data_IF_824838611127
#
_entry.id   IF_824838611127
#
_cell.length_a   1.000
_cell.length_b   1.000
_cell.length_c   1.000
_cell.angle_alpha   90.00
_cell.angle_beta   90.00
_cell.angle_gamma   90.00
#
_symmetry.space_group_name_H-M   'P 1'
#
loop_
_entity.id
_entity.type
_entity.pdbx_description
1 polymer ?
#
# COMPACT_ATOMS: atom_id res chain seq x y z
N UNK A 1 -23.24 -3.32 28.60
CA UNK A 1 -22.43 -2.15 29.30
C UNK A 1 -21.39 -1.69 27.86
N UNK A 2 -21.44 -0.53 27.68
CA UNK A 2 -20.81 0.37 26.68
C UNK A 2 -19.88 1.12 27.09
N UNK A 3 -18.70 -0.02 27.02
CA UNK A 3 -17.36 0.34 26.74
C UNK A 3 -17.19 1.98 26.10
N UNK A 4 -16.91 2.80 27.39
CA UNK A 4 -16.78 4.00 26.36
C UNK A 4 -15.61 4.29 25.66
N UNK A 5 -15.39 4.76 24.34
CA UNK A 5 -14.94 5.03 23.61
C UNK A 5 -13.16 5.75 23.95
N UNK A 6 -13.68 6.33 25.00
CA UNK A 6 -12.22 7.09 25.29
C UNK A 6 -11.64 6.40 25.50
N UNK A 7 -11.23 5.21 26.70
CA UNK A 7 -10.95 4.30 27.51
C UNK A 7 -9.71 3.58 26.43
N UNK A 8 -9.84 3.90 25.19
CA UNK A 8 -9.40 2.80 24.15
C UNK A 8 -7.66 3.68 23.61
N UNK A 9 -7.19 4.46 24.13
CA UNK A 9 -5.77 5.67 24.01
C UNK A 9 -4.86 6.20 25.37
N UNK A 10 -5.84 5.70 26.40
CA UNK A 10 -4.83 6.14 27.32
C UNK A 10 -4.10 4.97 27.81
N UNK A 11 -2.85 4.52 26.94
CA UNK A 11 -1.86 3.47 27.80
C UNK A 11 -1.59 4.05 29.03
N UNK A 12 -2.24 3.24 30.15
CA UNK A 12 -2.00 3.41 31.33
C UNK A 12 -0.74 3.30 31.73
N UNK A 13 0.16 4.43 31.78
CA UNK A 13 1.76 4.03 32.13
C UNK A 13 2.20 3.08 32.98
N UNK A 14 0.87 3.05 33.99
CA UNK A 14 1.68 1.69 35.29
C UNK A 14 0.75 0.59 34.82
N UNK A 15 0.20 -0.11 33.52
CA UNK A 15 -0.17 -1.24 33.27
C UNK A 15 1.27 -2.15 33.14
N UNK A 16 1.15 -2.97 34.10
CA UNK A 16 2.71 -4.41 34.14
C UNK A 16 1.88 -5.49 34.42
N UNK A 17 2.48 -6.37 33.93
CA UNK A 17 1.79 -7.92 33.98
C UNK A 17 1.13 -8.36 35.60
N UNK A 18 2.24 -7.36 36.79
CA UNK A 18 2.37 -7.69 38.18
C UNK A 18 1.51 -6.71 38.66
N UNK A 19 0.74 -6.05 38.02
CA UNK A 19 -0.14 -4.74 38.22
C UNK A 19 -1.78 -4.72 38.41
N UNK A 20 -2.01 -6.53 37.67
CA UNK A 20 -3.48 -7.36 38.06
C UNK A 20 -3.69 -6.76 36.43
N UNK A 21 -3.82 -6.09 35.29
CA UNK A 21 -4.19 -5.63 34.06
C UNK A 21 -3.88 -6.31 33.12
N UNK A 22 -4.88 -6.78 32.81
CA UNK A 22 -4.92 -7.70 31.45
C UNK A 22 -4.25 -6.99 30.22
N UNK A 23 -3.28 -8.04 29.14
CA UNK A 23 -2.43 -7.48 28.36
C UNK A 23 -3.66 -6.54 27.13
N UNK A 24 -3.01 -5.73 26.75
CA UNK A 24 -3.66 -4.64 26.21
C UNK A 24 -3.43 -4.92 24.64
N UNK A 25 -4.04 -6.46 23.80
CA UNK A 25 -4.11 -6.29 22.74
C UNK A 25 -4.42 -5.68 22.20
N UNK A 26 -3.37 -4.78 20.74
CA UNK A 26 -3.76 -4.10 19.70
C UNK A 26 -5.18 -5.00 18.87
N UNK A 27 -5.85 -4.39 18.04
CA UNK A 27 -6.91 -4.74 17.39
C UNK A 27 -7.68 -3.19 16.83
N UNK A 28 -8.18 -3.80 16.25
CA UNK A 28 -9.03 -2.76 15.19
C UNK A 28 -8.97 -1.29 15.66
N UNK A 29 -9.50 -0.98 16.80
CA UNK A 29 -9.18 0.37 17.86
C UNK A 29 -8.46 0.86 17.58
N UNK A 30 -7.03 -0.22 17.26
CA UNK A 30 -5.90 0.73 17.29
C UNK A 30 -5.85 1.37 15.78
N UNK A 31 -6.34 1.38 14.58
CA UNK A 31 -6.60 2.03 13.80
C UNK A 31 -7.69 3.29 13.73
N UNK A 32 -8.03 3.39 14.80
CA UNK A 32 -9.39 4.66 14.54
C UNK A 32 -9.00 5.46 15.40
N UNK A 33 -8.70 6.81 14.23
CA UNK A 33 -8.19 7.88 15.34
C UNK A 33 -9.36 8.83 15.24
N UNK A 34 -9.60 9.53 16.36
CA UNK A 34 -10.49 10.93 16.02
C UNK A 34 -10.19 11.76 15.27
N UNK A 35 -11.08 12.55 15.16
CA UNK A 35 -11.08 13.73 13.93
C UNK A 35 -10.14 14.74 15.15
N UNK A 36 -9.04 15.19 13.88
CA UNK A 36 -8.55 16.27 14.35
C UNK A 36 -8.69 17.30 14.63
N UNK A 37 -9.71 17.79 12.98
CA UNK A 37 -10.57 19.09 12.86
C UNK A 37 -12.22 18.10 12.65
N UNK A 38 -13.15 19.19 13.07
CA UNK A 38 -14.83 18.60 12.53
C UNK A 38 -14.89 17.51 13.61
N UNK A 39 -16.34 17.58 13.84
CA UNK A 39 -17.39 16.53 14.47
C UNK A 39 -17.09 14.92 13.75
N UNK A 40 -17.15 13.93 14.52
CA UNK A 40 -17.17 12.56 14.18
C UNK A 40 -18.48 12.17 13.03
N UNK A 41 -19.51 13.13 13.65
CA UNK A 41 -20.82 12.64 12.79
C UNK A 41 -20.77 13.91 11.61
N UNK A 42 -20.06 14.43 11.23
CA UNK A 42 -19.69 15.68 10.55
C UNK A 42 -19.31 15.03 8.74
N UNK A 43 -20.38 15.29 7.63
CA UNK A 43 -19.44 14.60 6.65
C UNK A 43 -18.09 15.18 5.97
N UNK A 44 -17.75 15.88 6.61
CA UNK A 44 -15.99 16.13 6.50
C UNK A 44 -15.38 16.54 7.80
N UNK A 45 -14.50 15.56 8.01
CA UNK A 45 -13.73 15.48 8.88
C UNK A 45 -12.30 15.17 9.12
N UNK A 46 -11.12 15.97 9.44
CA UNK A 46 -9.84 15.36 8.83
C UNK A 46 -8.96 14.90 9.87
N UNK A 47 -8.71 13.64 9.56
CA UNK A 47 -7.98 12.78 10.18
C UNK A 47 -6.34 12.82 10.23
N UNK A 48 -5.59 11.82 11.37
CA UNK A 48 -4.00 11.93 11.05
C UNK A 48 -4.22 11.33 9.98
N UNK A 49 -4.39 10.06 9.22
CA UNK A 49 -4.31 9.79 8.25
C UNK A 49 -4.25 10.51 6.57
N UNK A 50 -5.17 11.32 6.93
CA UNK A 50 -4.95 12.28 5.66
C UNK A 50 -4.08 13.77 5.86
N UNK A 51 -3.83 13.54 7.02
CA UNK A 51 -2.74 15.10 7.29
C UNK A 51 -1.31 13.96 6.96
N UNK A 52 -1.01 12.99 6.75
CA UNK A 52 0.03 11.84 6.85
C UNK A 52 -0.27 11.95 5.11
N UNK A 53 -1.07 11.39 4.18
CA UNK A 53 -0.96 10.87 2.80
C UNK A 53 -1.01 12.30 2.35
N UNK A 54 -1.26 13.72 2.47
CA UNK A 54 -1.00 14.86 2.56
C UNK A 54 0.74 15.49 2.44
N UNK A 55 1.14 15.25 3.57
CA UNK A 55 2.53 14.88 3.71
C UNK A 55 3.43 14.49 2.99
N UNK A 56 3.36 13.67 2.93
CA UNK A 56 3.72 12.38 2.16
C UNK A 56 3.80 12.54 0.26
N UNK A 57 2.67 13.08 0.18
CA UNK A 57 2.36 13.78 -1.41
C UNK A 57 3.57 15.01 -1.33
N UNK A 58 3.36 15.76 -0.62
CA UNK A 58 4.15 16.57 -0.54
C UNK A 58 6.24 17.16 0.14
N UNK A 59 6.03 16.03 0.23
CA UNK A 59 7.72 15.24 0.50
C UNK A 59 8.20 14.51 -1.08
N UNK A 60 7.14 14.12 -1.28
CA UNK A 60 7.74 13.08 -3.11
C UNK A 60 7.84 14.21 -4.01
N UNK A 61 6.63 15.30 -3.99
CA UNK A 61 6.87 16.28 -5.23
C UNK A 61 8.08 17.48 -5.25
N UNK A 62 8.21 17.34 -3.20
CA UNK A 62 9.07 18.58 -3.24
C UNK A 62 10.74 17.41 -3.76
N UNK A 63 10.83 16.64 -3.12
CA UNK A 63 11.86 15.22 -3.35
C UNK A 63 12.28 15.61 -4.90
N UNK A 64 11.41 14.90 -5.98
CA UNK A 64 11.56 14.93 -7.56
C UNK A 64 12.13 16.54 -7.58
N UNK A 65 10.79 17.68 -7.25
CA UNK A 65 11.46 18.52 -7.90
C UNK A 65 12.89 19.34 -7.61
N UNK A 66 13.22 19.09 -6.20
CA UNK A 66 14.70 19.51 -5.90
C UNK A 66 15.39 18.74 -6.31
N UNK A 67 15.38 17.43 -6.89
CA UNK A 67 16.19 16.19 -7.29
C UNK A 67 16.35 16.93 -8.97
N UNK A 68 15.58 17.25 -9.82
CA UNK A 68 15.44 17.70 -11.26
C UNK A 68 15.12 19.30 -11.25
N UNK A 69 14.90 20.09 -10.38
CA UNK A 69 15.17 21.77 -11.00
C UNK A 69 15.84 22.26 -11.76
N UNK A 70 17.51 21.39 -11.23
CA UNK A 70 18.22 22.02 -11.76
C UNK A 70 19.48 20.75 -12.13
N UNK A 71 19.22 20.10 -13.32
CA UNK A 71 19.74 18.78 -13.71
C UNK A 71 21.66 19.39 -14.08
N UNK A 72 21.98 18.50 -13.36
CA UNK A 72 23.58 18.81 -13.72
C UNK A 72 24.44 17.24 -14.49
N UNK A 73 25.18 17.50 -15.32
CA UNK A 73 25.68 15.93 -15.76
C UNK A 73 26.67 15.47 -15.06
N UNK A 74 27.09 16.04 -14.31
CA UNK A 74 27.80 15.49 -12.65
C UNK A 74 26.69 15.13 -11.51
N UNK A 75 25.67 14.21 -11.63
CA UNK A 75 24.24 14.42 -10.41
C UNK A 75 25.07 15.08 -9.32
N UNK A 76 24.62 15.74 -8.67
CA UNK A 76 24.39 15.52 -6.99
C UNK A 76 23.63 14.60 -6.34
N UNK A 77 24.63 14.29 -5.06
CA UNK A 77 23.75 12.76 -4.20
C UNK A 77 22.32 12.58 -4.36
N UNK A 78 21.47 14.38 -4.15
CA UNK A 78 19.84 14.20 -4.15
C UNK A 78 19.68 13.48 -5.46
N UNK A 79 20.10 14.03 -6.63
CA UNK A 79 19.61 13.84 -7.77
C UNK A 79 20.21 12.28 -8.48
N UNK A 80 21.37 11.80 -7.54
CA UNK A 80 22.21 10.60 -8.00
C UNK A 80 20.78 9.66 -7.39
N UNK A 81 20.38 9.39 -6.19
CA UNK A 81 19.40 9.26 -5.60
C UNK A 81 17.76 9.05 -6.54
N UNK A 82 17.18 10.47 -6.78
CA UNK A 82 16.06 10.26 -7.59
C UNK A 82 16.37 9.15 -8.87
N UNK A 83 17.18 9.60 -9.86
CA UNK A 83 17.65 9.21 -10.94
C UNK A 83 17.84 7.67 -10.74
N UNK A 84 18.50 6.98 -9.86
CA UNK A 84 18.85 5.59 -9.98
C UNK A 84 17.52 5.16 -8.95
N UNK A 85 16.50 5.78 -8.58
CA UNK A 85 14.83 5.08 -8.12
C UNK A 85 14.27 5.40 -9.82
N UNK A 86 14.35 6.17 -10.28
CA UNK A 86 13.41 6.27 -11.20
C UNK A 86 13.82 5.29 -12.41
N UNK A 87 15.00 5.20 -12.79
CA UNK A 87 15.54 4.50 -13.83
C UNK A 87 15.37 2.70 -12.94
N UNK A 88 15.46 2.30 -11.51
CA UNK A 88 15.18 1.36 -11.42
C UNK A 88 13.56 0.88 -11.64
N UNK A 89 12.29 1.68 -11.97
CA UNK A 89 11.61 1.53 -11.94
C UNK A 89 10.68 1.58 -13.18
N UNK A 90 11.78 2.26 -14.19
CA UNK A 90 11.66 2.65 -15.47
C UNK A 90 12.47 1.29 -16.19
N UNK A 91 13.21 0.30 -16.30
CA UNK A 91 14.20 -0.56 -16.53
C UNK A 91 13.73 -1.94 -16.28
N UNK A 92 13.52 -1.69 -14.81
CA UNK A 92 13.08 -3.52 -13.91
C UNK A 92 11.57 -3.42 -13.80
N UNK A 93 10.98 -2.97 -14.53
CA UNK A 93 9.35 -3.16 -14.51
C UNK A 93 8.92 -2.55 -15.30
N UNK A 94 8.81 -1.46 -15.92
CA UNK A 94 7.80 -0.77 -17.04
C UNK A 94 8.42 -1.55 -18.57
N UNK A 95 9.66 -1.46 -18.40
CA UNK A 95 10.28 -2.09 -20.12
C UNK A 95 10.29 -3.49 -20.15
N UNK A 96 10.38 -3.92 -18.85
CA UNK A 96 10.24 -5.66 -19.07
C UNK A 96 9.14 -5.79 -19.17
N UNK A 97 8.10 -5.42 -18.54
CA UNK A 97 6.45 -5.82 -18.91
C UNK A 97 6.13 -5.51 -20.10
N UNK A 98 6.32 -4.19 -20.37
CA UNK A 98 5.34 -3.52 -21.51
C UNK A 98 6.12 -3.35 -22.63
N UNK A 99 7.03 -3.11 -22.14
CA UNK A 99 8.31 -3.44 -23.30
C UNK A 99 8.52 -1.58 -23.88
N UNK A 100 9.86 -0.81 -24.38
CA UNK A 100 10.25 -0.04 -24.11
C UNK A 100 9.44 1.30 -25.02
N UNK A 101 9.14 0.74 -25.86
CA UNK A 101 8.19 1.60 -26.64
C UNK A 101 7.03 2.04 -26.66
N UNK A 102 6.26 0.77 -25.99
CA UNK A 102 4.52 1.28 -25.39
C UNK A 102 4.74 2.37 -24.05
N UNK A 103 5.84 1.21 -23.32
CA UNK A 103 5.70 1.41 -21.89
C UNK A 103 6.58 3.11 -21.30
N UNK A 104 7.12 3.85 -22.10
CA UNK A 104 7.79 5.16 -22.04
C UNK A 104 6.69 5.85 -21.67
N UNK A 105 5.33 6.20 -22.17
CA UNK A 105 3.74 6.67 -22.00
C UNK A 105 3.53 6.69 -20.40
N UNK A 106 4.09 5.46 -19.75
CA UNK A 106 3.48 4.68 -18.42
C UNK A 106 4.50 5.35 -17.37
N UNK A 107 5.31 5.61 -17.65
CA UNK A 107 6.59 5.68 -16.64
C UNK A 107 6.39 6.99 -15.52
N UNK A 108 6.02 7.57 -15.91
CA UNK A 108 6.07 8.56 -15.11
C UNK A 108 4.68 8.64 -14.16
N UNK A 109 3.46 7.65 -14.46
CA UNK A 109 2.38 7.23 -13.66
C UNK A 109 2.62 6.14 -13.11
N UNK A 110 3.69 5.74 -13.41
CA UNK A 110 3.99 4.05 -12.53
C UNK A 110 5.24 4.32 -11.50
N UNK A 111 6.19 4.97 -11.80
CA UNK A 111 6.89 6.11 -11.08
C UNK A 111 6.31 6.68 -9.56
N UNK A 112 5.42 7.52 -10.22
CA UNK A 112 4.76 8.23 -9.08
C UNK A 112 3.84 7.20 -8.05
N UNK A 113 3.36 6.36 -8.28
CA UNK A 113 2.40 5.60 -7.26
C UNK A 113 3.19 4.42 -6.78
N UNK A 114 4.65 4.34 -7.16
CA UNK A 114 5.93 3.53 -6.69
C UNK A 114 5.78 4.46 -5.56
N UNK A 115 6.47 5.66 -5.74
CA UNK A 115 7.29 6.15 -4.75
C UNK A 115 5.98 6.69 -3.43
N UNK A 116 4.90 7.17 -4.05
CA UNK A 116 3.65 7.12 -3.38
C UNK A 116 2.82 5.75 -2.19
N UNK A 117 2.96 4.71 -2.71
CA UNK A 117 2.89 4.04 -2.08
C UNK A 117 3.66 3.44 -1.01
N UNK A 118 5.23 3.98 -1.43
CA UNK A 118 6.26 3.35 -0.73
C UNK A 118 5.98 4.74 0.24
N UNK A 119 6.13 5.72 0.18
CA UNK A 119 6.27 6.76 1.15
C UNK A 119 5.26 6.66 2.02
N UNK A 120 3.33 6.11 1.97
CA UNK A 120 2.58 6.05 2.62
C UNK A 120 2.99 5.01 3.60
N UNK A 121 3.18 3.85 3.60
CA UNK A 121 3.59 2.71 3.86
C UNK A 121 4.85 3.08 4.90
N UNK A 122 5.91 4.26 4.74
CA UNK A 122 6.78 4.40 5.19
C UNK A 122 6.62 5.24 6.44
N UNK A 123 5.70 5.85 6.61
CA UNK A 123 5.04 6.42 7.52
C UNK A 123 5.33 5.46 9.00
N UNK A 124 4.83 4.03 8.68
CA UNK A 124 4.83 3.75 10.36
C UNK A 124 5.95 3.27 10.90
N UNK A 125 7.44 3.32 9.94
CA UNK A 125 8.45 3.43 11.03
C UNK A 125 8.98 4.73 11.59
N UNK A 126 8.17 5.81 11.13
CA UNK A 126 8.47 7.11 11.18
C UNK A 126 8.25 7.39 12.92
N UNK A 127 9.09 7.65 13.90
CA UNK A 127 8.67 7.73 15.05
C UNK A 127 7.38 8.73 15.56
N UNK A 128 7.53 9.83 14.64
CA UNK A 128 6.29 10.61 15.14
C UNK A 128 5.31 10.47 14.45
N UNK A 129 4.80 9.72 13.33
CA UNK A 129 3.67 9.03 12.72
C UNK A 129 3.24 7.76 13.44
N UNK A 130 4.27 6.71 13.23
CA UNK A 130 3.85 5.62 13.65
C UNK A 130 2.58 5.07 13.00
N UNK A 131 2.16 4.84 12.03
CA UNK A 131 1.02 4.47 11.55
C UNK A 131 1.43 4.55 9.79
N UNK A 132 1.02 3.06 9.00
CA UNK A 132 1.17 2.84 7.84
C UNK A 132 -0.52 3.68 7.14
N UNK A 133 -0.29 4.57 6.51
CA UNK A 133 -1.91 5.43 5.44
C UNK A 133 -2.44 3.97 5.10
N UNK A 134 -1.96 3.40 4.66
CA UNK A 134 -2.83 1.94 3.75
C UNK A 134 -2.83 0.80 4.70
N UNK A 135 -2.66 1.10 5.67
CA UNK A 135 -3.83 0.31 6.92
C UNK A 135 -4.89 0.64 7.15
N UNK A 136 -5.88 1.41 6.34
CA UNK A 136 -7.21 1.88 6.02
C UNK A 136 -7.04 1.64 4.94
N UNK A 137 -8.41 0.76 4.37
CA UNK A 137 -8.58 0.10 3.55
C UNK A 137 -9.09 0.92 2.27
N UNK A 138 -9.62 2.45 2.66
CA UNK A 138 -10.19 3.58 1.70
C UNK A 138 -8.88 3.82 0.75
N UNK A 139 -7.15 4.24 1.21
CA UNK A 139 -6.54 4.34 0.27
C UNK A 139 -6.40 3.40 -0.84
N UNK A 140 -5.81 1.97 -0.35
CA UNK A 140 -5.28 1.02 -1.06
C UNK A 140 -6.65 0.96 -1.80
N UNK A 141 -7.75 0.96 -1.65
CA UNK A 141 -9.44 1.15 -2.70
C UNK A 141 -9.38 1.69 -3.80
N UNK A 142 -8.70 3.09 -3.53
CA UNK A 142 -8.81 4.30 -4.21
C UNK A 142 -7.73 4.11 -5.16
N UNK A 143 -6.62 3.68 -4.65
CA UNK A 143 -5.23 3.53 -5.47
C UNK A 143 -5.90 2.46 -6.76
N UNK A 144 -6.35 1.75 -6.19
CA UNK A 144 -6.80 0.02 -6.82
C UNK A 144 -7.54 0.45 -8.02
N UNK A 145 -8.85 1.41 -7.89
CA UNK A 145 -10.00 2.11 -8.48
C UNK A 145 -8.70 3.12 -9.60
N UNK A 146 -8.25 3.93 -9.52
CA UNK A 146 -7.91 4.47 -10.64
C UNK A 146 -6.76 3.67 -11.30
N UNK A 147 -5.86 2.33 -10.68
CA UNK A 147 -5.41 1.69 -11.70
C UNK A 147 -6.76 1.08 -12.79
N UNK A 148 -7.65 1.02 -12.32
CA UNK A 148 -8.63 -0.52 -12.91
C UNK A 148 -9.10 0.96 -14.17
N UNK A 149 -9.53 2.33 -13.36
CA UNK A 149 -10.45 2.70 -14.64
C UNK A 149 -8.78 3.18 -15.83
N UNK A 150 -8.25 3.34 -15.53
CA UNK A 150 -7.30 3.20 -16.04
C UNK A 150 -7.04 2.67 -16.95
N UNK A 151 -6.93 0.89 -17.05
CA UNK A 151 -6.92 -0.32 -17.44
C UNK A 151 -8.52 -0.37 -18.34
N UNK A 152 -9.33 -0.21 -17.78
CA UNK A 152 -10.57 0.07 -18.38
C UNK A 152 -10.42 0.89 -19.86
N UNK A 153 -10.30 2.40 -19.60
CA UNK A 153 -9.70 3.18 -20.77
C UNK A 153 -8.94 3.06 -21.41
N UNK A 154 -7.99 2.63 -21.01
CA UNK A 154 -7.00 1.99 -21.88
C UNK A 154 -7.62 0.36 -23.10
N UNK A 155 -8.14 -0.16 -22.85
CA UNK A 155 -8.76 -1.70 -23.50
C UNK A 155 -10.11 -1.13 -24.23
N UNK A 156 -10.95 -0.35 -23.66
CA UNK A 156 -11.66 0.71 -24.73
C UNK A 156 -11.43 1.43 -25.88
N UNK A 157 -10.12 2.09 -25.48
CA UNK A 157 -9.40 2.69 -26.42
C UNK A 157 -8.67 2.04 -27.71
N UNK A 158 -8.48 0.77 -27.02
CA UNK A 158 -7.45 -0.17 -28.00
C UNK A 158 -8.45 -0.98 -28.80
N UNK A 159 -9.40 -1.56 -28.04
CA UNK A 159 -10.38 -2.80 -28.80
C UNK A 159 -11.69 -2.31 -29.14
N UNK A 160 -11.91 -0.53 -28.71
CA UNK A 160 -13.18 -0.69 -28.87
C UNK A 160 -14.23 -1.39 -28.01
N UNK A 161 -15.57 -1.08 -28.25
CA UNK A 161 -16.95 -1.61 -27.32
C UNK A 161 -17.01 -3.06 -27.31
N UNK A 162 -16.67 -3.93 -28.68
CA UNK A 162 -17.04 -5.37 -28.89
C UNK A 162 -15.47 -5.98 -27.99
N UNK A 163 -14.20 -5.53 -28.52
CA UNK A 163 -13.07 -5.78 -28.10
C UNK A 163 -12.91 -5.69 -26.69
N UNK A 164 -13.66 -5.24 -26.02
CA UNK A 164 -13.58 -4.92 -24.73
C UNK A 164 -14.06 -6.05 -23.91
N UNK A 165 -15.46 -6.56 -24.54
CA UNK A 165 -16.02 -7.46 -23.73
C UNK A 165 -14.80 -9.07 -24.25
N UNK A 166 -14.59 -9.11 -25.43
CA UNK A 166 -13.58 -10.09 -25.53
C UNK A 166 -12.77 -10.15 -25.01
N UNK A 167 -11.65 -9.09 -24.55
CA UNK A 167 -10.69 -9.36 -23.95
C UNK A 167 -11.01 -9.40 -22.53
N UNK A 168 -12.13 -9.13 -21.85
CA UNK A 168 -12.36 -9.14 -20.40
C UNK A 168 -12.95 -10.35 -20.48
N UNK A 169 -13.45 -11.06 -21.04
CA UNK A 169 -13.76 -12.57 -21.39
C UNK A 169 -13.23 -13.67 -21.25
N UNK A 170 -11.84 -13.19 -21.90
CA UNK A 170 -10.69 -13.75 -22.47
C UNK A 170 -11.57 -15.27 -23.44
N UNK A 171 -12.08 -14.71 -24.53
CA UNK A 171 -12.92 -15.26 -25.78
C UNK A 171 -11.54 -16.03 -26.59
N UNK A 172 -11.40 -17.26 -26.01
CA UNK A 172 -10.99 -18.36 -27.14
C UNK A 172 -11.93 -19.25 -27.88
N UNK A 173 -11.69 -19.55 -29.23
CA UNK A 173 -12.67 -20.35 -29.79
C UNK A 173 -11.92 -21.87 -29.62
N UNK A 174 -10.77 -22.07 -29.41
CA UNK A 174 -10.11 -23.50 -28.77
C UNK A 174 -10.95 -24.10 -27.73
N UNK A 175 -11.81 -23.68 -26.37
CA UNK A 175 -12.49 -23.92 -25.76
C UNK A 175 -13.98 -25.03 -25.64
N UNK A 176 -14.33 -24.61 -27.33
CA UNK A 176 -15.47 -25.53 -27.95
C UNK A 176 -16.41 -25.52 -26.49
N UNK A 177 -16.94 -26.39 -26.10
CA UNK A 177 -17.96 -26.40 -24.94
C UNK A 177 -17.55 -26.11 -23.74
N UNK A 178 -16.78 -25.60 -23.30
CA UNK A 178 -16.20 -25.20 -22.11
C UNK A 178 -16.25 -23.46 -21.97
N UNK A 179 -16.52 -23.27 -23.36
CA UNK A 179 -16.46 -21.50 -23.45
C UNK A 179 -17.05 -20.71 -22.74
N UNK A 180 -18.64 -21.09 -22.10
CA UNK A 180 -18.94 -20.04 -21.73
C UNK A 180 -19.29 -20.37 -20.38
N UNK A 181 -18.56 -21.49 -19.86
CA UNK A 181 -18.42 -21.25 -18.34
C UNK A 181 -17.33 -20.52 -17.67
N UNK A 182 -15.89 -20.55 -19.00
CA UNK A 182 -14.79 -20.32 -19.05
C UNK A 182 -14.38 -18.47 -19.03
N UNK A 183 -16.01 -17.65 -20.09
CA UNK A 183 -15.81 -16.55 -20.22
C UNK A 183 -16.58 -15.92 -19.08
N UNK A 184 -17.35 -16.83 -17.93
CA UNK A 184 -18.10 -16.55 -16.92
C UNK A 184 -17.06 -16.21 -16.09
N UNK A 185 -16.30 -16.76 -15.57
CA UNK A 185 -15.10 -16.81 -14.79
C UNK A 185 -14.20 -16.02 -15.10
N UNK A 186 -13.72 -15.79 -16.66
CA UNK A 186 -12.96 -15.22 -16.55
C UNK A 186 -13.63 -13.35 -16.28
N UNK A 187 -14.50 -12.95 -16.85
CA UNK A 187 -15.49 -11.97 -16.85
C UNK A 187 -15.82 -11.97 -14.96
N UNK A 188 -16.04 -12.16 -14.30
CA UNK A 188 -16.06 -11.88 -12.81
C UNK A 188 -14.67 -11.92 -12.76
N UNK A 189 -13.58 -12.67 -12.70
CA UNK A 189 -12.35 -12.42 -12.13
C UNK A 189 -11.58 -10.98 -12.73
N UNK A 190 -12.16 -10.94 -14.26
CA UNK A 190 -11.00 -9.59 -14.49
C UNK A 190 -11.66 -8.82 -13.94
N UNK A 191 -13.05 -8.46 -13.82
CA UNK A 191 -13.96 -7.36 -13.25
C UNK A 191 -13.89 -7.23 -12.13
N UNK A 192 -14.30 -8.36 -11.14
CA UNK A 192 -14.46 -7.87 -10.10
C UNK A 192 -13.21 -8.52 -9.22
N UNK A 193 -12.32 -9.46 -9.13
CA UNK A 193 -11.31 -10.00 -8.58
C UNK A 193 -10.05 -9.44 -8.31
N UNK A 194 -9.57 -8.93 -9.56
CA UNK A 194 -8.79 -8.14 -10.36
C UNK A 194 -8.55 -6.94 -9.31
N UNK A 195 -9.44 -5.91 -9.00
CA UNK A 195 -9.22 -4.75 -8.42
C UNK A 195 -9.60 -5.33 -6.92
N UNK A 196 -10.03 -5.77 -6.42
CA UNK A 196 -10.41 -5.83 -5.52
C UNK A 196 -8.72 -6.74 -4.65
N UNK A 197 -8.73 -7.76 -5.18
CA UNK A 197 -7.01 -8.57 -4.71
C UNK A 197 -6.25 -7.58 -4.58
N UNK A 198 -6.25 -6.50 -5.95
CA UNK A 198 -5.07 -5.73 -5.41
C UNK A 198 -5.51 -4.67 -4.82
N UNK A 199 -6.43 -3.99 -4.29
CA UNK A 199 -6.50 -3.43 -3.06
C UNK A 199 -5.95 -4.16 -1.89
N UNK A 200 -6.42 -5.37 -1.46
CA UNK A 200 -7.04 -6.00 -0.30
C UNK A 200 -5.28 -6.69 0.08
N UNK A 201 -4.45 -7.18 -1.05
CA UNK A 201 -2.77 -7.01 -0.51
C UNK A 201 -2.44 -5.60 -0.17
N UNK A 202 -2.53 -4.86 -0.78
CA UNK A 202 -1.43 -3.44 0.23
C UNK A 202 -2.46 -3.36 1.34
N UNK A 203 -3.30 -3.66 1.43
CA UNK A 203 -4.40 -3.12 3.15
C UNK A 203 -3.82 -4.36 4.04
N UNK A 204 -3.94 -5.77 3.78
CA UNK A 204 -3.36 -6.74 4.70
C UNK A 204 -2.43 -7.00 5.19
N UNK A 205 -1.29 -6.59 3.80
CA UNK A 205 0.33 -6.87 4.12
C UNK A 205 0.57 -5.25 5.40
N UNK A 206 -0.14 -4.60 5.04
CA UNK A 206 0.14 -3.19 5.80
C UNK A 206 -0.31 -3.65 7.12
N UNK A 207 -1.80 -3.86 7.24
CA UNK A 207 -2.00 -4.05 8.41
C UNK A 207 -1.74 -5.35 9.61
N UNK A 208 -1.78 -6.29 9.06
CA UNK A 208 -0.80 -7.49 9.83
C UNK A 208 0.30 -7.27 10.11
N UNK A 209 1.37 -6.76 9.11
CA UNK A 209 2.66 -5.76 9.90
C UNK A 209 2.72 -5.00 11.21
N UNK A 210 2.09 -4.51 11.14
CA UNK A 210 2.07 -3.15 11.58
C UNK A 210 1.37 -3.55 13.20
N UNK A 211 0.15 -4.66 12.98
CA UNK A 211 0.01 -4.90 14.13
C UNK A 211 1.01 -6.10 14.94
N UNK A 212 1.26 -6.43 14.47
CA UNK A 212 2.25 -7.64 14.82
C UNK A 212 3.62 -6.49 15.64
N UNK A 213 4.02 -5.44 14.59
CA UNK A 213 5.28 -4.66 15.27
C UNK A 213 4.33 -3.88 16.72
N UNK A 214 2.71 -3.16 16.58
CA UNK A 214 2.07 -2.70 17.85
C UNK A 214 2.48 -4.23 18.71
N UNK A 215 2.02 -5.58 18.70
CA UNK A 215 2.31 -6.26 19.32
C UNK A 215 3.25 -6.50 19.88
N UNK A 216 4.43 -7.08 19.53
CA UNK A 216 5.71 -6.96 20.00
C UNK A 216 6.27 -5.87 21.15
N UNK A 217 5.91 -4.48 20.79
CA UNK A 217 6.07 -3.52 21.23
C UNK A 217 5.53 -3.45 22.53
N UNK A 218 3.99 -3.23 22.60
CA UNK A 218 3.30 -3.49 23.68
C UNK A 218 3.59 -4.54 24.61
N UNK A 219 3.86 -5.80 24.19
CA UNK A 219 4.54 -6.31 24.70
C UNK A 219 5.76 -6.36 25.82
N UNK A 220 6.51 -5.93 25.38
CA UNK A 220 7.66 -5.51 25.75
C UNK A 220 7.80 -4.60 26.76
N UNK A 221 6.74 -3.66 26.39
CA UNK A 221 6.48 -3.08 27.76
C UNK A 221 5.80 -3.78 28.69
N UNK A 222 4.49 -4.22 28.25
CA UNK A 222 4.20 -4.67 29.66
C UNK A 222 4.93 -6.03 30.36
N UNK A 223 5.76 -6.61 30.01
CA UNK A 223 6.77 -7.61 30.50
C UNK A 223 8.01 -6.67 31.37
N UNK A 224 7.92 -5.54 31.12
CA UNK A 224 9.24 -4.43 31.79
C UNK A 224 9.60 -4.64 33.63
N UNK A 225 8.79 -5.51 33.68
CA UNK A 225 8.71 -5.70 35.65
C UNK A 225 8.93 -6.88 36.15
N UNK A 226 9.62 -7.41 36.85
CA UNK A 226 9.84 -8.36 38.02
C UNK A 226 10.71 -9.32 37.14
N UNK A 227 10.34 -10.67 37.21
CA UNK A 227 11.19 -12.28 36.44
C UNK A 227 10.50 -11.55 34.45
N UNK A 228 9.80 -11.28 34.58
CA UNK A 228 9.36 -10.36 33.24
C UNK A 228 10.27 -9.50 32.37
N UNK A 229 11.44 -9.42 32.77
CA UNK A 229 12.67 -8.83 32.02
C UNK A 229 13.13 -9.15 31.23
N UNK A 230 13.63 -10.64 31.88
CA UNK A 230 13.90 -11.35 30.46
C UNK A 230 13.52 -11.76 28.99
N UNK A 231 11.71 -12.01 29.28
CA UNK A 231 11.02 -11.70 28.02
C UNK A 231 10.59 -10.15 27.75
N UNK A 232 10.85 -9.51 27.92
CA UNK A 232 10.90 -8.10 27.24
C UNK A 232 11.96 -7.74 27.24
N UNK A 233 13.31 -8.30 26.88
CA UNK A 233 14.22 -8.29 26.33
C UNK A 233 14.12 -9.00 25.09
N UNK A 234 13.68 -9.88 25.04
CA UNK A 234 13.54 -11.07 23.98
C UNK A 234 12.48 -10.32 22.89
N UNK A 235 11.00 -10.03 23.58
CA UNK A 235 10.13 -9.30 23.07
C UNK A 235 10.35 -7.66 22.48
N UNK A 236 11.73 -7.32 22.86
CA UNK A 236 12.11 -6.21 22.23
C UNK A 236 13.11 -6.47 21.02
N UNK A 237 13.72 -7.29 20.98
CA UNK A 237 14.88 -7.79 20.04
C UNK A 237 13.59 -8.30 18.79
N UNK A 238 12.32 -8.19 19.05
CA UNK A 238 11.51 -9.12 18.34
C UNK A 238 11.15 -7.80 17.35
N UNK A 239 11.08 -6.37 18.03
CA UNK A 239 10.14 -5.16 17.81
C UNK A 239 11.39 -4.68 16.97
N UNK A 240 13.18 -4.88 16.78
CA UNK A 240 13.63 -4.43 15.91
C UNK A 240 13.84 -5.36 14.79
N UNK A 241 13.31 -6.73 14.75
CA UNK A 241 13.77 -7.72 13.86
C UNK A 241 12.08 -7.19 12.75
N UNK A 242 11.32 -7.57 13.52
CA UNK A 242 9.94 -7.40 12.97
C UNK A 242 10.13 -5.70 12.23
N UNK A 243 10.64 -4.58 12.63
CA UNK A 243 10.80 -3.16 11.98
C UNK A 243 11.58 -3.70 10.62
N UNK A 244 12.88 -3.46 10.86
CA UNK A 244 12.94 -4.63 9.61
C UNK A 244 12.91 -5.35 8.55
N UNK A 245 12.11 -6.18 9.14
CA UNK A 245 11.25 -6.94 7.91
C UNK A 245 10.31 -6.10 7.56
N UNK A 246 9.12 -5.49 8.17
CA UNK A 246 8.16 -4.29 7.34
C UNK A 246 8.93 -3.56 6.45
N UNK A 247 10.05 -3.21 6.81
CA UNK A 247 10.58 -1.83 6.18
C UNK A 247 11.27 -2.88 4.81
N UNK A 248 11.46 -3.68 5.06
CA UNK A 248 11.43 -4.72 3.46
C UNK A 248 10.07 -4.70 2.63
N UNK A 249 8.99 -5.25 3.44
CA UNK A 249 7.77 -5.81 3.11
C UNK A 249 7.12 -4.03 1.96
N UNK A 250 7.38 -3.16 3.38
CA UNK A 250 7.05 -2.04 2.07
C UNK A 250 7.57 -1.73 1.06
N UNK A 251 8.70 -2.10 0.96
CA UNK A 251 9.27 -1.82 -0.41
C UNK A 251 8.70 -3.12 -1.76
N UNK A 252 8.66 -4.14 -0.92
CA UNK A 252 8.16 -5.42 -1.67
C UNK A 252 6.76 -5.06 -2.27
N UNK A 253 6.41 -4.58 -1.20
CA UNK A 253 4.81 -4.03 -2.05
C UNK A 253 4.37 -3.25 -2.75
N UNK A 254 4.95 -2.19 -2.75
CA UNK A 254 4.98 -1.15 -3.47
C UNK A 254 5.31 -1.67 -5.21
N UNK A 255 6.52 -2.57 -4.65
CA UNK A 255 7.03 -2.89 -6.34
C UNK A 255 6.20 -3.73 -6.91
N UNK A 256 5.27 -4.39 -5.68
CA UNK A 256 4.31 -5.71 -6.61
C UNK A 256 3.06 -4.98 -7.18
N UNK A 257 2.98 -3.90 -6.10
CA UNK A 257 1.60 -3.01 -6.79
C UNK A 257 1.52 -2.51 -8.28
N UNK A 258 2.71 -1.97 -8.38
CA UNK A 258 3.42 -1.24 -9.90
C UNK A 258 3.96 -2.60 -10.89
N UNK A 259 4.22 -3.39 -10.33
CA UNK A 259 4.18 -4.71 -11.40
C UNK A 259 2.91 -5.23 -11.77
N UNK A 260 1.59 -5.34 -10.94
CA UNK A 260 0.54 -5.93 -11.49
C UNK A 260 -0.06 -4.77 -12.13
N UNK A 261 0.10 -3.74 -12.09
CA UNK A 261 -0.20 -2.51 -12.82
C UNK A 261 0.31 -2.56 -13.88
N UNK A 262 1.58 -2.50 -14.12
CA UNK A 262 2.19 -2.92 -15.36
C UNK A 262 1.53 -3.84 -16.39
N UNK A 263 1.49 -4.96 -15.91
CA UNK A 263 0.71 -6.68 -15.95
C UNK A 263 -0.93 -6.23 -16.75
N UNK A 264 -1.73 -5.34 -15.89
CA UNK A 264 -2.68 -5.21 -16.73
C UNK A 264 -3.02 -4.11 -17.86
N UNK A 265 -1.73 -3.22 -17.96
CA UNK A 265 -1.47 -2.42 -18.53
C UNK A 265 -1.10 -2.93 -20.06
N UNK A 266 0.19 -3.69 -19.97
CA UNK A 266 0.26 -5.15 -21.15
C UNK A 266 -0.96 -6.05 -21.80
N UNK A 267 -1.65 -6.39 -20.93
CA UNK A 267 -3.03 -7.05 -21.01
C UNK A 267 -4.13 -6.48 -21.59
N UNK A 268 -4.22 -4.99 -21.89
CA UNK A 268 -4.67 -3.87 -22.27
C UNK A 268 -3.87 -3.38 -23.64
N UNK A 269 -2.90 -3.50 -23.70
CA UNK A 269 -2.43 -3.05 -25.23
C UNK A 269 -1.92 -4.37 -26.09
N UNK A 270 -2.16 -5.53 -25.51
CA UNK A 270 -1.73 -7.27 -26.06
C UNK A 270 -2.78 -7.07 -27.42
N UNK A 271 -2.40 -7.08 -28.38
CA UNK A 271 -3.55 -7.48 -29.88
C UNK A 271 -3.66 -8.96 -29.54
N UNK A 272 -5.03 -9.32 -29.44
CA UNK A 272 -5.61 -10.68 -29.52
C UNK A 272 -5.46 -10.98 -30.70
N UNK A 273 -4.89 -11.87 -31.65
CA UNK A 273 -4.29 -12.49 -32.97
C UNK A 273 -5.57 -13.76 -32.75
#
# INVERSE_FOLDING_TARGET
MSADPTQVLAFESDCHIFNGCGFPAPGLHSFLFKPIWGDADSNVYFNKTMLLALLGSIIIVGFFWAAFRKPKVVPGKVQMVAEAGYDFIRRGVVYETIGKKEGEKYVPLVVSLFFFIWMMNLWSIIPVAQFPVTSIISYPLVLALIVYVLWISLTFKRHGFVGFFKNVTGYDKSLGAVLPLAMTIEFFSNLLVRPFTHAVRLFANMFAGHTLLLLFTIASWYLLNGIGIAYAGVSFLMTIVMTAFELFIQALQAYVFVLLTCTYIQGALAEHH
#
